data_IF_765816227365
#
_entry.id   IF_765816227365
#
_cell.length_a   1.000
_cell.length_b   1.000
_cell.length_c   1.000
_cell.angle_alpha   90.00
_cell.angle_beta   90.00
_cell.angle_gamma   90.00
#
_symmetry.space_group_name_H-M   'P 1'
#
loop_
_entity.id
_entity.type
_entity.pdbx_description
1 polymer ?
#
# COMPACT_ATOMS: atom_id res chain seq x y z
N UNK A 1 11.64 2.14 4.83
CA UNK A 1 11.32 1.49 6.04
C UNK A 1 10.04 2.68 6.78
N UNK A 2 9.05 2.11 6.88
CA UNK A 2 7.97 2.74 7.82
C UNK A 2 8.27 2.99 8.96
N UNK A 3 8.11 4.55 9.83
CA UNK A 3 8.91 4.70 10.85
C UNK A 3 6.91 4.88 11.74
N UNK A 4 7.32 4.78 13.14
CA UNK A 4 6.52 5.72 14.38
C UNK A 4 5.64 6.95 13.80
N UNK A 5 4.53 7.27 14.81
CA UNK A 5 4.01 8.29 14.28
C UNK A 5 5.44 9.71 14.63
N UNK A 6 5.35 11.41 13.81
CA UNK A 6 6.50 11.65 14.08
C UNK A 6 5.91 12.75 14.98
N UNK A 7 6.94 13.54 16.09
CA UNK A 7 6.21 14.23 16.75
C UNK A 7 5.52 16.25 15.95
N UNK A 8 5.51 15.71 15.08
CA UNK A 8 5.76 17.13 13.82
C UNK A 8 3.93 17.16 13.68
N UNK A 9 3.26 16.03 13.85
CA UNK A 9 1.87 15.31 13.56
C UNK A 9 1.30 16.38 11.70
N UNK A 10 2.40 15.89 10.73
CA UNK A 10 1.85 16.68 10.01
C UNK A 10 0.30 16.19 9.39
N UNK A 11 -0.16 17.09 8.24
CA UNK A 11 -1.51 16.56 8.03
C UNK A 11 -1.75 15.40 7.24
N UNK A 12 -0.22 15.52 6.41
CA UNK A 12 0.17 14.02 5.66
C UNK A 12 0.15 12.87 5.94
N UNK A 13 0.74 13.06 7.27
CA UNK A 13 1.32 11.89 8.07
C UNK A 13 0.07 10.79 8.45
N UNK A 14 -1.15 11.95 8.91
CA UNK A 14 -2.74 11.31 9.43
C UNK A 14 -3.28 10.54 8.51
N UNK A 15 -2.99 10.35 6.65
CA UNK A 15 -3.57 9.91 5.86
C UNK A 15 -2.59 8.84 5.42
N UNK A 16 -1.45 8.83 5.85
CA UNK A 16 -0.49 7.77 5.16
C UNK A 16 -0.95 6.06 5.07
N UNK A 17 -2.07 6.32 5.14
CA UNK A 17 -2.21 4.94 5.00
C UNK A 17 -3.68 5.24 4.09
N UNK A 18 -3.66 5.94 3.86
CA UNK A 18 -5.04 6.43 2.44
C UNK A 18 -4.56 7.28 1.40
N UNK A 19 -3.64 7.00 0.74
CA UNK A 19 -2.71 7.45 -0.23
C UNK A 19 -3.98 8.42 -1.33
N UNK A 20 -5.18 8.81 -1.58
CA UNK A 20 -5.76 9.35 -2.38
C UNK A 20 -6.03 10.47 -1.24
N UNK A 21 -6.50 10.27 0.10
CA UNK A 21 -6.79 11.82 1.32
C UNK A 21 -5.34 12.34 1.49
N UNK A 22 -4.46 11.60 1.54
CA UNK A 22 -3.28 12.54 1.69
C UNK A 22 -2.66 13.30 0.62
N UNK A 23 -2.93 13.30 -0.72
CA UNK A 23 -2.78 13.98 -1.80
C UNK A 23 -3.91 15.11 -2.00
N UNK A 24 -5.03 14.72 -1.32
CA UNK A 24 -5.92 15.61 -1.16
C UNK A 24 -5.68 16.43 -0.22
N UNK A 25 -5.12 15.99 0.95
CA UNK A 25 -4.31 16.91 2.01
C UNK A 25 -3.63 17.92 1.41
N UNK A 26 -2.71 17.22 0.88
CA UNK A 26 -1.51 17.94 -0.17
C UNK A 26 -2.53 19.28 -0.56
N UNK A 27 -3.43 19.40 -1.60
CA UNK A 27 -4.17 19.68 -2.33
C UNK A 27 -4.64 21.27 -1.45
N UNK A 28 -5.28 20.90 -0.24
CA UNK A 28 -5.96 21.64 0.75
C UNK A 28 -4.71 22.87 0.69
N UNK A 29 -3.80 22.14 1.40
CA UNK A 29 -2.76 22.89 1.79
C UNK A 29 -1.97 23.80 0.78
N UNK A 30 -2.31 23.63 -0.41
CA UNK A 30 -1.70 24.45 -1.62
C UNK A 30 -2.27 25.86 -1.59
N UNK A 31 -1.24 26.80 -0.82
CA UNK A 31 -1.70 28.42 -0.72
C UNK A 31 -2.71 28.74 0.64
N UNK A 32 -2.88 27.71 1.68
CA UNK A 32 -3.98 27.92 2.40
C UNK A 32 -3.17 27.18 3.53
N UNK A 33 -3.64 27.96 4.59
CA UNK A 33 -3.05 28.05 6.26
C UNK A 33 -4.04 26.71 6.08
N UNK A 34 -2.63 26.26 7.38
CA UNK A 34 -3.01 24.93 8.36
C UNK A 34 -4.14 24.89 8.90
N UNK A 35 -4.82 26.13 9.54
CA UNK A 35 -5.86 26.26 10.07
C UNK A 35 -7.35 26.05 9.26
N UNK A 36 -7.35 27.03 7.89
CA UNK A 36 -8.73 26.27 7.52
C UNK A 36 -8.89 25.38 7.07
N UNK A 37 -7.46 24.35 6.77
CA UNK A 37 -7.62 23.25 5.92
C UNK A 37 -7.75 22.42 7.36
N UNK A 38 -7.85 22.21 8.55
CA UNK A 38 -8.02 21.35 9.50
C UNK A 38 -9.94 21.93 9.90
N UNK A 39 -10.17 23.32 9.84
CA UNK A 39 -11.51 23.35 9.56
C UNK A 39 -12.24 22.61 8.51
N UNK A 40 -11.97 22.28 7.47
CA UNK A 40 -12.78 21.87 6.28
C UNK A 40 -12.57 20.34 6.40
N UNK A 41 -11.24 19.80 6.47
CA UNK A 41 -10.59 18.23 6.04
C UNK A 41 -11.64 17.42 6.44
N UNK A 42 -11.95 17.40 8.03
CA UNK A 42 -13.17 16.44 8.51
C UNK A 42 -13.81 16.83 8.17
N UNK A 43 -15.26 17.60 8.15
CA UNK A 43 -16.27 17.51 7.57
C UNK A 43 -16.31 16.89 5.75
N UNK A 44 -14.77 17.43 4.87
CA UNK A 44 -14.96 17.26 3.96
C UNK A 44 -14.68 15.71 3.52
N UNK A 45 -14.00 15.01 4.51
CA UNK A 45 -13.62 13.54 4.28
C UNK A 45 -14.66 12.81 5.13
N UNK A 46 -15.71 13.37 5.94
CA UNK A 46 -16.67 12.26 6.34
C UNK A 46 -17.96 12.32 5.49
N UNK A 47 -18.09 13.01 4.21
CA UNK A 47 -18.36 13.14 3.14
C UNK A 47 -18.45 12.86 2.02
N UNK A 48 -17.28 12.88 1.18
CA UNK A 48 -16.13 12.66 0.17
C UNK A 48 -14.68 12.22 1.02
N UNK A 49 -15.35 10.57 1.02
CA UNK A 49 -13.93 9.73 1.74
C UNK A 49 -13.49 9.33 0.71
N UNK A 50 -13.45 9.09 -1.12
CA UNK A 50 -13.37 8.57 -1.38
C UNK A 50 -13.46 9.39 -2.65
N UNK A 51 -12.43 9.09 -3.93
CA UNK A 51 -12.25 9.66 -5.37
C UNK A 51 -13.46 9.72 -5.78
N UNK A 52 -14.53 8.38 -6.01
CA UNK A 52 -15.62 8.18 -6.59
C UNK A 52 -16.90 8.85 -6.04
N UNK A 53 -16.96 9.07 -4.81
CA UNK A 53 -17.83 9.84 -3.93
C UNK A 53 -17.33 11.07 -4.30
N UNK A 54 -16.54 11.79 -4.86
CA UNK A 54 -16.06 13.45 -4.68
C UNK A 54 -16.40 13.49 -6.41
N UNK A 55 -15.87 12.43 -6.94
CA UNK A 55 -16.45 13.11 -8.83
C UNK A 55 -18.13 13.00 -8.72
N UNK A 56 -18.91 12.19 -7.85
CA UNK A 56 -20.27 12.18 -7.89
C UNK A 56 -21.35 12.98 -7.02
N UNK A 57 -20.44 13.66 -6.24
CA UNK A 57 -20.87 14.71 -5.38
C UNK A 57 -21.68 16.00 -5.99
N UNK A 58 -22.17 16.70 -5.42
CA UNK A 58 -22.65 17.65 -5.79
C UNK A 58 -21.76 18.88 -6.22
N UNK A 59 -21.85 19.59 -6.70
CA UNK A 59 -20.69 20.82 -6.79
C UNK A 59 -21.02 21.88 -6.28
N UNK A 60 -22.47 22.37 -6.02
CA UNK A 60 -22.90 23.39 -5.47
C UNK A 60 -22.63 22.87 -3.75
N UNK A 61 -22.31 22.11 -3.24
CA UNK A 61 -22.64 21.08 -1.76
C UNK A 61 -20.82 21.52 -1.59
N UNK A 62 -20.06 20.85 -2.54
CA UNK A 62 -18.60 20.55 -1.86
C UNK A 62 -18.01 22.03 -2.18
N UNK A 63 -18.72 22.96 -3.21
CA UNK A 63 -18.19 24.53 -3.40
C UNK A 63 -18.58 25.03 -1.92
N UNK A 64 -19.38 24.66 -1.41
CA UNK A 64 -19.80 25.23 0.40
C UNK A 64 -18.99 25.07 1.11
N UNK A 65 -18.93 23.48 1.19
CA UNK A 65 -17.64 23.10 2.12
C UNK A 65 -16.34 23.47 2.15
N UNK A 66 -15.64 23.51 0.80
CA UNK A 66 -14.54 24.21 0.75
C UNK A 66 -14.47 25.68 0.61
N UNK A 67 -15.24 26.45 0.54
CA UNK A 67 -15.62 28.39 0.22
C UNK A 67 -14.31 28.60 0.97
N UNK A 68 -13.90 28.24 2.85
CA UNK A 68 -13.45 28.61 3.54
C UNK A 68 -11.16 28.39 2.79
N UNK A 69 -10.89 27.50 2.03
CA UNK A 69 -9.97 27.24 1.46
C UNK A 69 -9.43 28.37 0.35
N UNK A 70 -10.78 28.92 -0.30
CA UNK A 70 -10.09 29.84 -1.28
C UNK A 70 -10.00 29.66 -2.93
N UNK A 71 -10.27 29.55 -3.70
CA UNK A 71 -10.10 29.45 -5.31
C UNK A 71 -11.21 28.49 -5.50
N UNK A 72 -12.21 28.15 -4.74
CA UNK A 72 -13.02 26.95 -4.77
C UNK A 72 -13.56 26.29 -6.20
N UNK A 73 -13.74 27.32 -6.82
CA UNK A 73 -14.13 26.62 -8.40
C UNK A 73 -12.93 26.08 -8.79
N UNK A 74 -11.69 26.80 -8.93
CA UNK A 74 -10.19 26.07 -9.23
C UNK A 74 -10.07 24.55 -8.94
N UNK A 75 -10.33 24.57 -7.26
CA UNK A 75 -10.14 23.18 -6.41
C UNK A 75 -11.13 22.37 -7.26
N UNK A 76 -12.33 22.61 -7.32
CA UNK A 76 -13.47 21.24 -7.45
C UNK A 76 -12.65 21.36 -8.65
N UNK A 77 -12.76 21.56 -10.03
CA UNK A 77 -12.85 21.29 -11.21
C UNK A 77 -11.24 20.25 -11.33
N UNK A 78 -9.91 20.42 -10.34
CA UNK A 78 -8.94 20.29 -10.46
C UNK A 78 -8.65 18.87 -9.50
N UNK A 79 -9.69 18.99 -8.48
CA UNK A 79 -10.07 18.26 -7.62
C UNK A 79 -10.81 16.64 -8.34
N UNK A 80 -11.82 17.36 -8.96
CA UNK A 80 -12.12 15.62 -9.63
C UNK A 80 -11.83 15.32 -10.82
N UNK A 81 -11.19 16.29 -11.61
CA UNK A 81 -10.23 15.89 -12.53
C UNK A 81 -8.70 15.39 -12.14
N UNK A 82 -8.00 15.42 -10.66
CA UNK A 82 -7.09 14.02 -10.63
C UNK A 82 -7.89 13.00 -10.01
N UNK A 83 -9.16 12.65 -9.32
CA UNK A 83 -9.97 12.10 -8.95
C UNK A 83 -10.18 10.61 -9.77
N UNK A 84 -10.50 11.35 -11.09
CA UNK A 84 -10.97 10.45 -12.92
C UNK A 84 -9.24 9.63 -12.52
N UNK A 85 -7.91 10.51 -12.68
CA UNK A 85 -7.01 9.95 -13.47
C UNK A 85 -6.26 8.78 -12.02
N UNK A 86 -6.85 9.72 -11.32
CA UNK A 86 -6.51 8.47 -9.34
C UNK A 86 -6.63 7.21 -9.75
N UNK A 87 -8.26 7.08 -10.20
CA UNK A 87 -8.99 6.16 -10.23
C UNK A 87 -8.56 4.83 -11.33
N UNK A 88 -8.48 5.86 -12.28
CA UNK A 88 -7.45 4.73 -13.35
C UNK A 88 -5.75 4.17 -13.48
N UNK A 89 -5.14 4.99 -12.86
CA UNK A 89 -3.84 4.67 -12.07
C UNK A 89 -4.06 3.23 -10.55
N UNK A 90 -5.38 3.59 -9.90
CA UNK A 90 -5.92 2.37 -9.11
C UNK A 90 -6.09 1.08 -9.66
N UNK A 91 -6.77 1.51 -11.01
CA UNK A 91 -7.28 0.58 -11.86
C UNK A 91 -5.78 -0.38 -12.41
N UNK A 92 -5.08 0.42 -12.54
CA UNK A 92 -3.70 -0.28 -13.62
C UNK A 92 -2.98 -1.05 -12.45
N UNK A 93 -2.79 -0.33 -11.08
CA UNK A 93 -1.95 -0.82 -10.18
C UNK A 93 -2.24 -1.81 -8.99
N UNK A 94 -3.59 -1.75 -9.33
CA UNK A 94 -4.98 -2.73 -8.34
C UNK A 94 -4.44 -2.64 -6.94
N UNK A 95 -3.17 -1.72 -6.61
CA UNK A 95 -3.18 -1.13 -5.08
C UNK A 95 -2.32 -0.17 -5.14
N UNK A 96 -3.00 1.10 -4.50
CA UNK A 96 -2.04 2.66 -4.56
C UNK A 96 -0.87 2.71 -4.34
N UNK A 97 -0.79 2.15 -3.40
CA UNK A 97 0.68 1.87 -2.72
C UNK A 97 1.82 1.43 -3.78
N UNK A 98 1.30 0.52 -4.55
CA UNK A 98 2.32 0.35 -5.61
C UNK A 98 2.94 1.61 -6.71
N UNK A 99 2.18 2.24 -7.23
CA UNK A 99 1.97 4.00 -7.22
C UNK A 99 3.71 4.19 -7.49
N UNK A 100 3.87 3.93 -8.66
CA UNK A 100 5.36 4.74 -8.48
C UNK A 100 5.69 5.98 -8.65
N UNK A 101 6.26 7.11 -7.76
CA UNK A 101 6.21 8.30 -8.16
C UNK A 101 6.22 9.13 -9.05
N UNK A 102 7.02 8.43 -10.22
CA UNK A 102 6.87 8.91 -11.42
C UNK A 102 5.65 9.11 -12.19
N UNK A 103 4.82 8.23 -11.82
CA UNK A 103 3.40 8.15 -12.53
C UNK A 103 2.31 8.89 -12.10
N UNK A 104 2.57 10.19 -10.38
CA UNK A 104 1.66 11.02 -10.20
C UNK A 104 2.29 12.25 -11.32
N UNK A 105 3.78 12.18 -11.90
CA UNK A 105 4.00 13.37 -12.69
C UNK A 105 3.00 13.90 -13.70
N UNK A 106 2.44 14.71 -13.82
CA UNK A 106 1.41 15.54 -15.07
C UNK A 106 -0.13 15.02 -14.53
N UNK A 107 -0.61 14.44 -13.36
CA UNK A 107 -1.36 14.30 -13.08
C UNK A 107 -2.19 15.80 -12.36
N UNK A 108 -3.27 15.89 -12.52
CA UNK A 108 -3.80 17.89 -12.40
C UNK A 108 -3.67 17.86 -10.44
N UNK A 109 -3.12 18.89 -10.65
CA UNK A 109 -2.52 19.20 -9.34
C UNK A 109 -1.41 18.95 -8.13
N UNK A 110 -1.08 17.80 -8.87
CA UNK A 110 -0.11 17.48 -8.58
C UNK A 110 1.28 18.20 -9.29
N UNK A 111 1.86 19.02 -7.92
CA UNK A 111 3.02 19.73 -8.01
C UNK A 111 4.47 18.80 -7.11
N UNK A 112 5.57 19.89 -6.88
CA UNK A 112 6.48 19.12 -6.27
C UNK A 112 6.32 18.67 -4.91
N UNK A 113 5.61 19.43 -4.12
CA UNK A 113 4.87 18.96 -2.52
C UNK A 113 4.14 18.15 -2.27
N UNK A 114 3.28 18.16 -3.54
CA UNK A 114 2.65 16.67 -3.42
C UNK A 114 3.42 15.54 -3.59
N UNK A 115 3.90 15.69 -4.79
CA UNK A 115 5.40 14.33 -4.96
C UNK A 115 6.05 14.14 -4.06
N UNK A 116 6.97 14.99 -3.54
CA UNK A 116 7.93 15.04 -2.38
C UNK A 116 6.66 14.60 -0.68
N UNK A 117 5.42 14.45 -0.66
CA UNK A 117 5.11 14.05 0.24
C UNK A 117 4.25 12.74 -0.23
N UNK A 118 4.11 12.70 -1.52
CA UNK A 118 4.13 11.04 -1.39
C UNK A 118 5.42 9.66 -1.78
N UNK A 119 6.26 10.60 -1.80
CA UNK A 119 8.23 9.89 -2.04
C UNK A 119 8.23 9.78 -0.11
N UNK A 120 7.42 10.67 0.37
CA UNK A 120 8.19 10.72 1.89
C UNK A 120 7.48 9.46 2.65
N UNK A 121 5.72 9.63 2.03
CA UNK A 121 5.23 9.30 3.46
C UNK A 121 4.41 7.94 2.58
N UNK A 122 4.59 7.64 1.25
CA UNK A 122 4.16 6.42 0.76
C UNK A 122 5.41 5.41 0.36
N UNK A 123 6.39 5.87 -0.18
CA UNK A 123 7.83 5.39 -0.85
C UNK A 123 8.87 5.19 0.36
N UNK A 124 8.10 5.68 1.74
CA UNK A 124 9.40 6.24 2.43
C UNK A 124 11.15 6.25 2.29
N UNK A 125 11.00 7.70 1.12
CA UNK A 125 11.96 7.83 0.47
C UNK A 125 12.08 9.05 1.48
N UNK A 126 13.24 8.74 2.23
CA UNK A 126 13.70 10.28 3.24
C UNK A 126 15.04 10.78 2.74
N UNK A 127 15.48 10.30 1.18
CA UNK A 127 16.52 11.09 0.39
C UNK A 127 16.17 12.13 -0.35
N UNK A 128 14.99 12.30 -0.36
CA UNK A 128 14.29 13.59 -0.62
C UNK A 128 14.24 14.68 -0.32
N UNK A 129 14.68 15.89 -0.95
CA UNK A 129 14.96 17.39 -0.57
C UNK A 129 13.66 18.46 -0.67
N UNK A 130 12.76 18.23 0.38
CA UNK A 130 11.62 19.20 -0.04
C UNK A 130 12.19 20.76 0.24
N UNK A 131 11.49 21.54 -1.15
CA UNK A 131 10.94 22.76 -0.93
C UNK A 131 10.61 23.42 0.74
N UNK A 132 9.23 22.58 1.09
CA UNK A 132 8.31 22.95 2.32
C UNK A 132 8.97 22.99 3.61
N UNK A 133 8.98 23.80 4.31
CA UNK A 133 10.08 23.81 5.89
C UNK A 133 9.46 22.70 6.54
N UNK A 134 8.22 22.12 6.51
CA UNK A 134 7.53 21.60 7.78
C UNK A 134 8.22 19.95 7.22
N UNK A 135 7.93 19.81 5.94
CA UNK A 135 8.47 18.70 5.31
C UNK A 135 9.99 17.99 5.34
N UNK A 136 10.94 19.22 5.55
CA UNK A 136 12.34 19.38 5.48
C UNK A 136 12.48 18.86 7.02
N UNK A 137 11.62 19.27 8.38
CA UNK A 137 11.78 19.08 9.60
C UNK A 137 11.21 17.69 9.41
N UNK A 138 10.20 16.94 9.14
CA UNK A 138 10.22 15.80 8.82
C UNK A 138 11.00 14.96 8.39
N UNK A 139 11.93 15.14 7.59
CA UNK A 139 12.39 14.53 6.93
C UNK A 139 14.06 14.32 7.52
N UNK A 140 14.53 15.49 8.44
CA UNK A 140 15.67 15.38 8.98
C UNK A 140 15.29 14.53 10.53
N UNK A 141 14.10 14.75 11.03
CA UNK A 141 13.54 13.57 11.98
C UNK A 141 13.60 12.32 11.46
N UNK A 142 13.28 12.12 10.20
CA UNK A 142 12.69 10.91 9.45
C UNK A 142 14.32 9.95 9.84
N UNK A 143 15.61 10.87 8.83
CA UNK A 143 16.83 9.93 8.63
C UNK A 143 17.48 9.81 10.53
N UNK A 144 17.37 11.07 11.04
CA UNK A 144 17.32 10.51 12.17
C UNK A 144 16.99 9.10 13.35
N UNK A 145 15.40 8.95 12.59
CA UNK A 145 14.85 7.79 13.93
C UNK A 145 15.14 7.00 12.59
N UNK A 146 15.32 6.69 11.59
CA UNK A 146 16.21 5.93 11.04
C UNK A 146 17.17 5.22 11.21
N UNK A 147 18.04 6.20 11.72
CA UNK A 147 19.32 5.82 12.24
C UNK A 147 19.14 4.86 13.43
N UNK A 148 18.32 6.06 14.51
CA UNK A 148 18.53 4.98 15.38
C UNK A 148 17.56 3.91 15.72
N UNK A 149 16.25 3.65 15.36
CA UNK A 149 15.83 2.17 14.54
C UNK A 149 17.26 0.97 14.01
N UNK A 150 17.75 1.62 12.95
CA UNK A 150 18.51 0.62 12.84
C UNK A 150 19.89 0.50 13.57
N UNK A 151 20.22 0.97 14.31
CA UNK A 151 20.97 1.16 15.10
C UNK A 151 20.98 0.42 16.49
N UNK A 152 19.39 0.50 17.50
CA UNK A 152 18.69 -0.22 18.29
C UNK A 152 18.54 -1.64 17.48
N UNK A 153 17.93 -1.94 16.51
CA UNK A 153 17.33 -2.74 15.95
C UNK A 153 18.50 -3.86 15.15
N UNK A 154 19.23 -3.37 14.68
CA UNK A 154 20.25 -4.11 13.57
C UNK A 154 19.50 -3.89 11.93
N UNK A 155 19.76 -3.68 10.82
CA UNK A 155 19.49 -3.52 9.63
C UNK A 155 18.63 -4.73 9.34
N UNK A 156 16.93 -4.34 9.34
CA UNK A 156 16.09 -5.28 8.75
C UNK A 156 16.79 -6.25 7.97
N UNK A 157 16.07 -7.79 8.71
CA UNK A 157 16.12 -8.73 8.11
C UNK A 157 15.66 -8.99 6.42
N UNK A 158 16.99 -9.25 5.64
CA UNK A 158 16.58 -10.01 4.40
C UNK A 158 14.97 -10.55 4.11
N UNK A 159 14.55 -10.19 3.26
CA UNK A 159 13.31 -10.67 2.44
C UNK A 159 13.79 -12.02 2.41
N UNK A 160 13.13 -13.03 2.54
CA UNK A 160 12.78 -14.63 2.09
C UNK A 160 11.70 -15.18 1.53
N UNK A 161 11.78 -15.78 0.43
CA UNK A 161 10.97 -16.53 0.06
C UNK A 161 10.58 -17.68 1.08
N UNK A 162 9.38 -17.56 0.82
CA UNK A 162 8.48 -18.60 2.34
C UNK A 162 7.84 -19.11 1.27
N UNK A 163 7.65 -20.83 1.44
CA UNK A 163 6.87 -21.97 0.22
C UNK A 163 5.80 -22.12 1.68
N UNK A 164 4.39 -21.49 1.43
CA UNK A 164 3.80 -22.27 2.67
C UNK A 164 2.66 -23.09 1.75
N UNK A 165 2.53 -24.23 2.33
CA UNK A 165 1.63 -25.46 2.28
C UNK A 165 0.02 -25.19 3.10
N UNK A 166 -0.66 -24.87 2.92
CA UNK A 166 -2.09 -25.13 3.31
C UNK A 166 -3.27 -25.55 3.21
N UNK A 167 -3.94 -25.85 3.80
CA UNK A 167 -4.96 -26.82 3.49
C UNK A 167 -6.61 -25.45 3.80
N UNK A 168 -7.37 -25.38 3.34
CA UNK A 168 -8.72 -24.74 3.56
C UNK A 168 -9.76 -25.15 3.07
N UNK A 169 -11.01 -24.74 3.82
CA UNK A 169 -12.51 -25.50 3.24
C UNK A 169 -13.20 -24.05 3.43
N UNK A 170 -14.16 -23.92 2.51
CA UNK A 170 -15.46 -22.91 2.68
C UNK A 170 -16.39 -23.48 3.65
N UNK A 171 -16.82 -22.60 4.22
CA UNK A 171 -18.58 -22.86 4.94
C UNK A 171 -19.70 -23.39 4.48
N UNK A 172 -19.59 -23.13 3.29
CA UNK A 172 -20.46 -24.16 2.03
C UNK A 172 -20.03 -25.44 1.68
N UNK A 173 -18.71 -25.53 1.61
CA UNK A 173 -18.43 -27.42 1.69
C UNK A 173 -18.25 -28.02 3.31
N UNK A 174 -19.07 -28.22 3.92
CA UNK A 174 -19.11 -28.95 5.38
C UNK A 174 -18.52 -29.88 5.47
N UNK A 175 -17.95 -30.80 4.52
CA UNK A 175 -17.07 -32.12 4.32
C UNK A 175 -15.52 -32.07 4.71
N UNK A 176 -15.02 -32.05 5.90
CA UNK A 176 -13.77 -32.23 6.36
C UNK A 176 -12.83 -32.96 4.87
N UNK A 177 -13.41 -34.28 4.63
CA UNK A 177 -12.69 -35.15 3.41
C UNK A 177 -12.82 -33.91 1.95
N UNK A 178 -13.39 -33.25 1.97
CA UNK A 178 -12.67 -31.85 0.68
C UNK A 178 -11.41 -30.95 1.25
N UNK A 179 -10.76 -30.85 2.23
CA UNK A 179 -9.80 -29.91 2.47
C UNK A 179 -8.56 -30.25 0.91
N UNK A 180 -9.09 -29.03 0.19
CA UNK A 180 -8.09 -28.63 -1.01
C UNK A 180 -6.81 -27.96 0.09
N UNK A 181 -5.53 -28.60 -0.64
CA UNK A 181 -3.96 -28.86 -0.64
C UNK A 181 -3.75 -27.64 -1.49
N UNK A 182 -3.32 -26.50 -1.00
CA UNK A 182 -2.78 -25.12 -2.00
C UNK A 182 -1.34 -24.80 -1.39
N UNK A 183 -0.26 -24.67 -2.36
CA UNK A 183 0.61 -23.71 -2.07
C UNK A 183 1.14 -22.78 -2.55
N UNK A 184 1.28 -22.11 -1.71
CA UNK A 184 1.27 -20.28 -2.00
C UNK A 184 3.38 -19.89 -1.62
N UNK A 185 3.99 -19.20 -2.49
CA UNK A 185 4.94 -18.29 -2.12
C UNK A 185 4.93 -16.89 -1.79
N UNK A 186 5.49 -16.78 -0.46
CA UNK A 186 5.44 -15.52 0.28
C UNK A 186 6.77 -14.88 0.28
N UNK A 187 6.88 -13.44 0.34
CA UNK A 187 8.12 -12.70 0.40
C UNK A 187 7.76 -12.13 1.73
N UNK A 188 8.62 -12.73 2.96
CA UNK A 188 8.73 -11.91 4.12
C UNK A 188 10.08 -11.82 4.60
N UNK A 189 9.83 -11.34 6.05
CA UNK A 189 11.26 -11.19 6.85
C UNK A 189 11.82 -12.62 7.92
N UNK A 190 10.06 -12.88 8.42
CA UNK A 190 10.34 -13.65 8.95
C UNK A 190 9.28 -14.36 9.06
N UNK A 191 9.29 -16.19 9.40
CA UNK A 191 8.32 -17.32 9.35
C UNK A 191 6.91 -16.44 9.45
N UNK A 192 6.80 -16.33 10.82
CA UNK A 192 5.41 -15.31 11.26
C UNK A 192 4.60 -14.44 10.46
N UNK A 193 5.20 -13.71 9.73
CA UNK A 193 5.34 -12.27 9.10
C UNK A 193 4.69 -13.37 7.46
N UNK A 194 5.41 -14.59 7.08
CA UNK A 194 4.76 -15.04 5.68
C UNK A 194 3.79 -16.34 6.46
N UNK A 195 3.51 -16.69 7.37
CA UNK A 195 2.45 -17.13 7.58
C UNK A 195 0.94 -16.13 7.73
N UNK A 196 1.05 -15.10 8.21
CA UNK A 196 0.30 -13.85 8.25
C UNK A 196 -0.27 -13.61 6.56
N UNK A 197 0.92 -13.90 5.66
CA UNK A 197 0.82 -13.37 4.57
C UNK A 197 -0.16 -14.34 3.56
N UNK A 198 -0.01 -15.66 4.57
CA UNK A 198 -0.56 -17.15 3.72
C UNK A 198 -1.75 -17.11 3.80
N UNK A 199 -2.28 -16.84 5.20
CA UNK A 199 -3.66 -16.79 5.87
C UNK A 199 -4.69 -15.55 5.01
N UNK A 200 -3.94 -14.36 4.47
CA UNK A 200 -4.70 -12.96 3.76
C UNK A 200 -4.79 -13.67 2.49
N UNK A 201 -4.01 -14.43 1.55
CA UNK A 201 -4.01 -14.71 0.30
C UNK A 201 -5.16 -16.06 0.30
N UNK A 202 -4.98 -16.78 1.64
CA UNK A 202 -6.12 -17.40 1.16
C UNK A 202 -7.45 -17.36 1.71
N UNK A 203 -7.63 -16.31 2.26
CA UNK A 203 -8.98 -15.97 3.01
C UNK A 203 -9.62 -15.17 1.30
N UNK A 204 -8.78 -14.24 1.00
CA UNK A 204 -8.61 -13.64 -0.57
C UNK A 204 -9.33 -14.26 -1.63
N UNK A 205 -8.45 -15.20 -1.83
CA UNK A 205 -8.22 -15.94 -3.12
C UNK A 205 -9.44 -16.78 -2.86
N UNK A 206 -9.38 -17.71 -1.69
CA UNK A 206 -10.15 -19.22 -1.85
C UNK A 206 -11.69 -18.85 -0.73
N UNK A 207 -11.76 -17.74 -0.32
CA UNK A 207 -12.72 -17.88 0.50
C UNK A 207 -12.86 -18.09 1.75
N UNK A 208 -11.84 -18.55 2.08
CA UNK A 208 -11.47 -19.51 3.20
C UNK A 208 -12.00 -18.85 4.44
N UNK A 209 -12.59 -19.74 5.29
CA UNK A 209 -13.56 -19.38 6.82
C UNK A 209 -12.43 -20.10 7.93
N UNK A 210 -11.43 -21.00 7.29
CA UNK A 210 -10.80 -21.85 7.91
C UNK A 210 -9.42 -22.67 7.42
N UNK A 211 -8.35 -22.44 7.78
CA UNK A 211 -6.77 -22.38 7.21
C UNK A 211 -6.09 -23.01 8.21
N UNK A 212 -5.28 -23.88 7.93
CA UNK A 212 -4.23 -24.89 8.52
C UNK A 212 -3.47 -25.02 7.87
N UNK A 213 -2.55 -24.09 8.17
CA UNK A 213 -0.34 -24.13 7.76
C UNK A 213 -0.22 -25.41 8.17
N UNK A 214 -0.10 -26.07 6.93
CA UNK A 214 0.24 -27.65 7.08
C UNK A 214 1.99 -27.40 6.84
N UNK A 215 2.81 -26.91 6.34
CA UNK A 215 3.91 -26.80 6.13
C UNK A 215 4.59 -25.36 6.20
N UNK A 216 5.62 -24.42 6.33
CA UNK A 216 6.32 -23.46 5.71
C UNK A 216 8.24 -23.84 5.55
N UNK A 217 8.43 -23.75 4.62
CA UNK A 217 10.12 -23.54 4.10
C UNK A 217 10.46 -22.29 3.28
N UNK A 218 11.69 -21.86 3.80
CA UNK A 218 12.16 -20.82 3.02
C UNK A 218 12.99 -21.11 2.15
N UNK A 219 13.44 -20.07 1.46
CA UNK A 219 15.04 -20.43 0.11
C UNK A 219 15.24 -19.29 0.15
N UNK A 220 16.44 -18.67 -0.31
CA UNK A 220 17.07 -17.33 -0.96
C UNK A 220 16.04 -16.87 -1.97
N UNK A 221 15.79 -15.60 -2.06
CA UNK A 221 15.23 -15.01 -3.17
C UNK A 221 16.69 -14.32 -3.53
N UNK A 222 17.11 -14.41 -4.82
CA UNK A 222 18.26 -14.03 -5.68
C UNK A 222 17.69 -13.02 -6.53
N UNK A 223 16.39 -13.01 -6.53
CA UNK A 223 16.34 -11.97 -7.57
C UNK A 223 14.07 -11.91 -7.60
N UNK A 224 14.09 -10.79 -6.98
CA UNK A 224 12.26 -10.51 -6.97
C UNK A 224 12.55 -9.19 -6.09
N UNK A 225 11.95 -7.86 -6.90
CA UNK A 225 11.63 -6.76 -6.53
C UNK A 225 10.23 -7.07 -5.43
N UNK A 226 10.37 -6.56 -4.30
CA UNK A 226 8.75 -6.68 -3.77
C UNK A 226 7.59 -5.89 -4.17
N UNK A 227 7.90 -5.65 -5.50
CA UNK A 227 6.93 -4.99 -6.12
C UNK A 227 6.20 -6.04 -7.04
N UNK A 228 6.66 -6.69 -7.49
CA UNK A 228 6.62 -7.78 -8.51
C UNK A 228 5.86 -8.80 -7.96
N UNK A 229 5.94 -9.37 -6.38
CA UNK A 229 4.94 -10.26 -5.59
C UNK A 229 3.72 -10.12 -5.39
N UNK A 230 3.47 -9.20 -4.81
CA UNK A 230 2.17 -9.01 -4.00
C UNK A 230 0.67 -8.53 -5.06
N UNK A 231 0.46 -8.50 -6.01
CA UNK A 231 -0.55 -8.21 -7.33
C UNK A 231 -0.12 -9.08 -8.46
N UNK A 232 0.49 -9.31 -9.01
CA UNK A 232 0.68 -10.23 -9.90
C UNK A 232 -0.67 -11.44 -9.99
N UNK A 233 -0.96 -11.59 -11.28
CA UNK A 233 -2.54 -12.57 -11.37
C UNK A 233 -2.09 -13.84 -10.59
N UNK A 234 -3.04 -14.18 -10.51
CA UNK A 234 -3.53 -15.04 -9.89
C UNK A 234 -3.07 -16.70 -10.73
N UNK A 235 -3.27 -16.29 -12.17
CA UNK A 235 -2.15 -17.12 -13.04
C UNK A 235 -1.34 -17.32 -12.62
N UNK A 236 -0.28 -16.71 -12.64
CA UNK A 236 1.68 -16.48 -12.65
C UNK A 236 1.55 -17.39 -11.36
N UNK A 237 0.86 -16.89 -10.09
CA UNK A 237 1.38 -18.06 -9.19
C UNK A 237 0.97 -19.45 -9.24
N UNK A 238 -0.30 -19.55 -9.76
CA UNK A 238 -0.26 -20.98 -10.43
C UNK A 238 0.60 -21.89 -10.94
N UNK A 239 1.18 -21.16 -11.95
CA UNK A 239 1.61 -21.76 -13.36
C UNK A 239 3.27 -22.54 -12.77
N UNK A 240 4.06 -21.09 -11.78
CA UNK A 240 4.95 -20.99 -11.13
C UNK A 240 5.01 -22.24 -10.30
N UNK A 241 4.09 -22.28 -9.37
CA UNK A 241 3.65 -22.97 -8.57
C UNK A 241 3.89 -24.66 -9.03
N UNK A 242 3.00 -24.82 -9.57
CA UNK A 242 2.73 -26.14 -10.44
C UNK A 242 4.41 -26.60 -11.13
N UNK A 243 5.05 -26.04 -11.85
CA UNK A 243 6.35 -26.05 -11.96
C UNK A 243 7.56 -26.43 -11.05
N UNK A 244 7.39 -25.58 -9.91
CA UNK A 244 7.73 -25.86 -8.84
C UNK A 244 7.32 -27.53 -8.40
N UNK A 245 6.41 -27.58 -8.10
CA UNK A 245 6.10 -28.84 -7.28
C UNK A 245 6.68 -29.88 -8.46
N UNK A 246 6.60 -30.10 -9.58
CA UNK A 246 7.39 -30.81 -10.33
C UNK A 246 8.34 -31.08 -10.68
N UNK A 247 9.40 -30.11 -10.32
CA UNK A 247 10.26 -30.29 -9.85
C UNK A 247 10.95 -30.44 -8.58
N UNK A 248 9.92 -30.69 -7.30
CA UNK A 248 10.82 -30.73 -5.95
C UNK A 248 10.08 -32.34 -6.02
N UNK A 249 8.96 -32.86 -7.03
CA UNK A 249 8.45 -34.42 -6.99
C UNK A 249 9.79 -35.18 -7.68
N UNK A 250 10.61 -34.40 -9.10
CA UNK A 250 11.64 -35.16 -9.45
C UNK A 250 12.62 -34.97 -8.82
N UNK A 251 12.77 -34.25 -7.64
CA UNK A 251 13.75 -34.12 -6.57
C UNK A 251 13.61 -35.16 -5.92
N UNK A 252 12.69 -35.71 -5.36
CA UNK A 252 12.37 -36.60 -4.09
C UNK A 252 12.57 -38.19 -5.09
N UNK A 253 12.55 -37.66 -6.55
CA UNK A 253 12.14 -39.21 -7.08
C UNK A 253 13.85 -39.97 -7.16
N UNK A 254 14.41 -38.90 -7.30
CA UNK A 254 15.84 -39.12 -7.30
C UNK A 254 16.64 -39.24 -6.01
N UNK A 255 16.09 -38.71 -5.21
CA UNK A 255 17.11 -38.94 -3.72
C UNK A 255 16.51 -40.42 -3.14
N UNK A 256 15.21 -40.62 -3.74
CA UNK A 256 14.62 -42.17 -3.68
C UNK A 256 15.14 -43.49 -4.35
N UNK A 257 16.01 -43.06 -5.11
CA UNK A 257 17.10 -44.37 -6.16
C UNK A 257 18.48 -44.20 -5.84
#
# INVERSE_FOLDING_TARGET
MRLQASPYLTRQEEYRDDPWKMLMVCFMLNQTHHRQVDEVREHFFNKYNTAQRLIEGNDEEIIRLIKPLGFYNKRLKAWKEFSYQWLELVEQYKNPIYIPAEKLIGLKGVGKYALDSWRIFQCFDYEVEPEDHVLNFYVEWARAEKERVLREQGPPKPMTVYYAHYKSYREDEPNWNALKDYVCCVMARTQDEAIEKTKRIALKRDGAVHIKIAGIGHGKAEWVDETHWLDTDPQYYITHTEAMWKRMESRRQLENK
#
